data_IF_638389516250
#
_entry.id   IF_638389516250
#
_cell.length_a   1.000
_cell.length_b   1.000
_cell.length_c   1.000
_cell.angle_alpha   90.00
_cell.angle_beta   90.00
_cell.angle_gamma   90.00
#
_symmetry.space_group_name_H-M   'P 1'
#
loop_
_entity.id
_entity.type
_entity.pdbx_description
1 polymer ?
#
# COMPACT_ATOMS: atom_id res chain seq x y z
N UNK A 1 -21.43 -4.39 -3.58
CA UNK A 1 -21.68 -3.90 -2.11
C UNK A 1 -22.43 -5.40 -1.24
N UNK A 2 -23.51 -6.59 -1.87
CA UNK A 2 -24.02 -7.26 -1.93
C UNK A 2 -22.79 -8.44 -1.28
N UNK A 3 -22.41 -8.74 -2.52
CA UNK A 3 -21.11 -9.82 -2.68
C UNK A 3 -20.50 -10.25 -1.40
N UNK A 4 -19.87 -8.41 -1.05
CA UNK A 4 -18.69 -8.76 0.01
C UNK A 4 -19.66 -8.85 1.32
N UNK A 5 -20.55 -8.48 1.60
CA UNK A 5 -21.73 -8.71 2.79
C UNK A 5 -21.72 -10.09 3.06
N UNK A 6 -22.02 -10.81 1.60
CA UNK A 6 -22.01 -12.30 1.77
C UNK A 6 -21.20 -12.97 1.90
N UNK A 7 -20.10 -12.45 1.31
CA UNK A 7 -18.82 -12.71 1.73
C UNK A 7 -17.84 -13.12 3.57
N UNK A 8 -18.54 -11.70 3.96
CA UNK A 8 -18.10 -11.50 5.64
C UNK A 8 -19.10 -12.97 6.34
N UNK A 9 -20.73 -13.06 5.60
CA UNK A 9 -20.99 -14.35 6.28
C UNK A 9 -20.65 -15.92 5.88
N UNK A 10 -20.13 -15.89 5.09
CA UNK A 10 -20.25 -17.30 4.25
C UNK A 10 -18.50 -17.87 4.26
N UNK A 11 -17.82 -17.12 4.32
CA UNK A 11 -16.32 -16.95 4.35
C UNK A 11 -15.45 -16.73 5.49
N UNK A 12 -15.50 -17.45 6.25
CA UNK A 12 -14.80 -17.25 8.10
C UNK A 12 -13.23 -16.36 7.69
N UNK A 13 -12.63 -17.37 6.85
CA UNK A 13 -11.71 -16.47 6.73
C UNK A 13 -11.61 -15.28 6.49
N UNK A 14 -12.30 -14.95 5.39
CA UNK A 14 -12.48 -13.82 4.99
C UNK A 14 -12.96 -12.29 6.16
N UNK A 15 -13.54 -12.83 6.77
CA UNK A 15 -14.41 -12.39 7.85
C UNK A 15 -13.27 -12.09 9.08
N UNK A 16 -12.38 -13.02 9.62
CA UNK A 16 -11.44 -13.12 10.19
C UNK A 16 -10.77 -11.75 9.95
N UNK A 17 -10.12 -11.95 8.78
CA UNK A 17 -8.96 -10.91 8.54
C UNK A 17 -9.24 -10.01 7.94
N UNK A 18 -10.65 -9.65 7.61
CA UNK A 18 -10.95 -7.89 7.57
C UNK A 18 -11.62 -7.91 9.19
N UNK A 19 -12.06 -8.53 10.28
CA UNK A 19 -11.43 -8.19 11.45
C UNK A 19 -10.45 -7.65 11.53
N UNK A 20 -9.31 -8.24 11.66
CA UNK A 20 -7.88 -8.37 11.63
C UNK A 20 -7.54 -6.85 11.35
N UNK A 21 -7.87 -6.50 10.29
CA UNK A 21 -7.18 -4.87 9.08
C UNK A 21 -7.98 -3.81 9.68
N UNK A 22 -9.60 -4.17 10.62
CA UNK A 22 -10.02 -2.82 10.80
C UNK A 22 -9.65 -3.02 12.71
N UNK A 23 -9.10 -3.43 13.10
CA UNK A 23 -8.27 -4.04 14.31
C UNK A 23 -6.76 -2.80 14.77
N UNK A 24 -6.08 -3.06 13.44
CA UNK A 24 -5.05 -2.22 12.83
C UNK A 24 -5.13 -1.13 12.80
N UNK A 25 -5.96 -0.86 11.84
CA UNK A 25 -6.77 0.53 11.45
C UNK A 25 -7.35 1.26 12.85
N UNK A 26 -7.52 0.46 13.83
CA UNK A 26 -8.51 0.73 14.73
C UNK A 26 -7.40 1.47 16.05
N UNK A 27 -6.34 0.40 15.92
CA UNK A 27 -5.03 0.69 16.92
C UNK A 27 -4.39 2.20 16.33
N UNK A 28 -4.58 2.16 15.07
CA UNK A 28 -3.74 3.47 14.31
C UNK A 28 -4.25 4.55 14.97
N UNK A 29 -5.78 5.03 14.91
CA UNK A 29 -6.21 5.88 15.01
C UNK A 29 -6.27 6.37 16.54
N UNK A 30 -6.51 4.73 17.54
CA UNK A 30 -6.72 5.16 18.98
C UNK A 30 -5.34 5.30 19.62
N UNK A 31 -3.94 5.33 18.92
CA UNK A 31 -2.61 5.59 19.05
C UNK A 31 -2.56 6.91 19.90
N UNK A 32 -2.86 8.20 20.36
CA UNK A 32 -3.21 9.27 21.18
C UNK A 32 -3.76 8.76 22.52
N UNK A 33 -4.57 7.85 22.47
CA UNK A 33 -5.58 7.14 23.56
C UNK A 33 -4.25 6.22 24.38
N UNK A 34 -3.93 5.32 23.18
CA UNK A 34 -3.32 3.93 23.91
C UNK A 34 -1.77 3.87 24.11
N UNK A 35 -1.46 5.17 23.72
CA UNK A 35 0.51 5.51 24.18
C UNK A 35 0.32 6.13 25.47
N UNK A 36 1.60 5.85 26.02
CA UNK A 36 1.28 6.21 27.59
C UNK A 36 2.23 7.40 27.75
N UNK A 37 3.16 7.29 26.67
CA UNK A 37 4.15 8.81 26.85
C UNK A 37 4.01 9.18 25.23
N UNK A 38 4.67 10.82 24.93
CA UNK A 38 4.27 11.41 23.66
C UNK A 38 6.24 10.79 22.75
N UNK A 39 5.27 10.32 21.52
CA UNK A 39 6.62 9.72 21.12
C UNK A 39 7.93 10.18 20.63
N UNK A 40 7.27 12.06 20.89
CA UNK A 40 8.77 12.91 20.34
C UNK A 40 9.26 13.21 21.98
N UNK A 41 8.69 13.06 22.66
CA UNK A 41 9.77 13.43 23.89
C UNK A 41 10.93 12.57 24.46
N UNK A 42 11.54 13.78 24.21
CA UNK A 42 13.28 12.96 24.76
C UNK A 42 13.88 13.10 25.98
N UNK A 43 14.06 11.99 26.37
CA UNK A 43 14.50 12.07 28.02
C UNK A 43 15.72 11.42 28.25
N UNK A 44 17.15 12.12 27.68
CA UNK A 44 18.38 11.72 27.85
C UNK A 44 18.49 10.32 28.84
N UNK A 45 18.53 10.94 30.00
CA UNK A 45 18.45 9.82 31.15
C UNK A 45 17.81 8.76 30.96
N UNK A 46 16.82 8.45 30.22
CA UNK A 46 16.57 7.29 30.06
C UNK A 46 17.11 6.38 28.59
N UNK A 47 18.56 6.85 28.11
CA UNK A 47 18.43 6.73 26.47
C UNK A 47 18.98 5.03 26.63
N UNK A 48 18.51 4.39 25.84
CA UNK A 48 19.03 2.87 25.44
C UNK A 48 18.37 1.96 26.89
N UNK A 49 17.44 2.07 27.37
CA UNK A 49 16.76 0.98 28.24
C UNK A 49 16.27 0.45 28.00
N UNK A 50 16.62 -0.78 28.41
CA UNK A 50 15.94 -2.39 27.85
C UNK A 50 14.49 -2.35 28.27
N UNK A 51 13.93 -3.00 27.46
CA UNK A 51 12.25 -3.06 28.33
C UNK A 51 12.39 -3.30 29.59
N UNK A 52 11.48 -3.02 30.10
CA UNK A 52 11.12 -2.95 31.76
C UNK A 52 9.48 -2.55 31.67
N UNK A 53 8.93 -2.29 33.08
CA UNK A 53 7.57 -1.84 33.36
C UNK A 53 7.32 -0.90 33.12
N UNK A 54 7.95 0.54 32.77
CA UNK A 54 7.83 1.88 32.82
C UNK A 54 8.01 1.96 31.10
N UNK A 55 9.11 1.70 30.41
CA UNK A 55 9.16 1.29 28.89
C UNK A 55 8.48 0.07 28.28
N UNK A 56 7.70 -0.71 28.16
CA UNK A 56 7.65 -1.86 27.61
C UNK A 56 8.12 -2.27 26.15
N UNK A 57 8.21 -1.56 25.80
CA UNK A 57 9.44 -1.86 24.24
C UNK A 57 10.60 -1.40 24.35
N UNK A 58 11.62 -0.73 25.44
CA UNK A 58 12.56 0.03 25.81
C UNK A 58 12.23 1.66 25.30
N UNK A 59 13.50 2.24 25.43
CA UNK A 59 13.68 3.67 24.59
C UNK A 59 14.78 3.58 23.90
N UNK A 60 14.92 4.27 22.72
CA UNK A 60 15.60 4.69 22.03
C UNK A 60 16.76 6.01 22.28
N UNK A 61 17.65 6.44 21.64
CA UNK A 61 19.07 6.72 21.63
C UNK A 61 18.98 8.13 22.37
N UNK A 62 17.59 8.95 22.04
CA UNK A 62 16.88 10.10 22.85
C UNK A 62 16.25 9.57 24.35
N UNK A 63 15.73 8.60 24.51
CA UNK A 63 15.04 8.03 25.47
C UNK A 63 13.64 8.43 25.43
N UNK A 64 13.17 8.09 24.00
CA UNK A 64 12.04 8.79 23.27
C UNK A 64 11.46 6.86 23.69
N UNK A 65 10.05 6.31 24.15
CA UNK A 65 9.21 5.75 24.61
C UNK A 65 9.09 4.63 23.22
N UNK A 66 9.72 3.93 22.77
CA UNK A 66 9.70 2.92 21.41
C UNK A 66 8.40 1.92 21.95
N UNK A 67 7.35 1.52 22.66
CA UNK A 67 5.83 1.31 22.52
C UNK A 67 5.15 2.49 21.91
N UNK A 68 5.68 3.68 22.59
CA UNK A 68 4.37 4.99 22.07
C UNK A 68 4.95 5.12 20.97
N UNK A 69 5.49 5.08 20.20
CA UNK A 69 6.69 5.32 18.97
C UNK A 69 5.83 4.12 18.06
N UNK A 70 5.92 3.14 18.32
CA UNK A 70 5.62 1.96 17.52
C UNK A 70 4.20 1.94 16.96
N UNK A 71 3.19 2.28 17.72
CA UNK A 71 1.44 2.84 18.38
C UNK A 71 1.37 4.11 17.34
N UNK A 72 2.22 5.41 17.51
CA UNK A 72 2.01 6.26 16.76
C UNK A 72 2.90 6.09 15.03
N UNK A 73 3.48 5.28 14.86
CA UNK A 73 4.56 4.69 13.65
C UNK A 73 3.41 3.62 12.72
N UNK A 74 2.09 3.01 13.80
CA UNK A 74 1.07 2.42 12.86
C UNK A 74 0.24 3.30 11.98
N UNK A 75 0.12 4.55 12.20
CA UNK A 75 -0.86 5.62 11.83
C UNK A 75 0.32 6.14 10.81
N UNK A 76 1.61 6.32 11.11
CA UNK A 76 2.26 7.30 9.34
C UNK A 76 2.64 6.19 8.73
N UNK A 77 2.62 4.82 9.18
CA UNK A 77 3.21 3.68 8.01
C UNK A 77 1.83 3.45 7.69
N UNK A 78 0.87 3.10 8.25
CA UNK A 78 -0.38 2.86 7.34
C UNK A 78 -1.37 3.87 6.32
N UNK A 79 -1.16 5.05 6.63
CA UNK A 79 -1.71 6.22 6.18
C UNK A 79 -0.87 6.33 5.25
N UNK A 80 0.66 6.42 4.65
CA UNK A 80 1.61 6.41 3.85
C UNK A 80 1.42 4.90 2.72
N UNK A 81 1.01 4.33 3.56
CA UNK A 81 0.82 2.58 2.45
C UNK A 81 -0.40 3.08 1.92
N UNK A 82 -1.68 3.01 2.32
CA UNK A 82 -2.69 3.54 1.83
C UNK A 82 -2.56 4.66 0.58
N UNK A 83 -2.20 5.59 1.01
CA UNK A 83 -2.26 6.66 -0.23
C UNK A 83 -1.32 6.38 -1.12
N UNK A 84 -0.33 5.70 -0.95
CA UNK A 84 0.77 4.67 -1.95
C UNK A 84 -0.26 4.42 -3.02
N UNK A 85 -0.86 3.22 -2.53
CA UNK A 85 -1.81 1.98 -3.13
C UNK A 85 -2.53 2.77 -3.81
N UNK A 86 -3.28 4.01 -3.26
CA UNK A 86 -4.55 4.41 -3.74
C UNK A 86 -3.46 5.62 -4.96
N UNK A 87 -2.74 6.28 -4.39
CA UNK A 87 -1.73 7.01 -5.70
C UNK A 87 -1.77 6.06 -7.22
N UNK A 88 -0.72 5.11 -6.76
CA UNK A 88 -0.75 4.11 -8.07
C UNK A 88 -1.75 3.38 -8.73
N UNK A 89 -2.81 2.95 -8.07
CA UNK A 89 -4.34 2.82 -8.29
C UNK A 89 -4.86 3.65 -9.17
N UNK A 90 -4.58 4.34 -8.69
CA UNK A 90 -5.48 6.02 -9.75
C UNK A 90 -4.67 6.56 -10.83
N UNK A 91 -2.86 6.19 -10.74
CA UNK A 91 -2.54 6.71 -11.80
C UNK A 91 -2.05 5.55 -12.67
N UNK A 92 -2.17 4.43 -12.50
CA UNK A 92 -1.93 3.28 -13.10
C UNK A 92 -3.13 2.83 -14.17
N UNK A 93 -4.54 2.36 -13.15
CA UNK A 93 -5.54 2.65 -13.48
C UNK A 93 -6.25 3.39 -14.84
N UNK A 94 -5.85 4.85 -14.84
CA UNK A 94 -6.23 5.44 -15.50
C UNK A 94 -5.50 6.10 -16.86
N UNK A 95 -4.11 4.95 -16.58
CA UNK A 95 -3.32 5.46 -17.80
C UNK A 95 -3.49 4.06 -19.09
N UNK A 96 -3.61 3.08 -18.22
CA UNK A 96 -3.81 1.99 -18.66
C UNK A 96 -5.57 2.04 -19.58
N UNK A 97 -6.64 2.48 -18.95
CA UNK A 97 -7.81 2.68 -19.60
C UNK A 97 -7.34 3.14 -20.91
N UNK A 98 -7.01 4.81 -20.85
CA UNK A 98 -7.04 5.32 -21.81
C UNK A 98 -6.40 4.71 -22.80
N UNK A 99 -4.88 4.30 -22.66
CA UNK A 99 -4.03 3.36 -23.43
C UNK A 99 -5.27 2.21 -24.05
N UNK A 100 -6.19 1.42 -23.31
CA UNK A 100 -6.65 0.31 -23.94
C UNK A 100 -7.53 0.76 -24.71
N UNK A 101 -8.25 2.03 -24.29
CA UNK A 101 -9.41 2.41 -24.84
C UNK A 101 -9.32 3.26 -26.57
N UNK A 102 -8.47 4.17 -26.67
CA UNK A 102 -8.32 5.12 -27.34
C UNK A 102 -7.24 3.93 -28.39
N UNK A 103 -6.28 3.43 -28.07
CA UNK A 103 -5.83 2.24 -28.53
C UNK A 103 -4.39 3.36 -29.59
N UNK A 104 -3.77 2.89 -30.56
CA UNK A 104 -2.94 3.15 -31.50
C UNK A 104 -1.78 4.09 -31.02
N UNK A 105 -1.51 5.55 -31.23
CA UNK A 105 -0.59 6.45 -31.22
C UNK A 105 -0.49 6.69 -29.36
N UNK A 106 -1.62 6.57 -29.06
CA UNK A 106 -2.15 7.00 -27.36
C UNK A 106 -1.43 5.88 -26.65
N UNK A 107 -1.86 4.35 -26.90
CA UNK A 107 -1.53 2.91 -26.50
C UNK A 107 -0.02 2.81 -26.41
N UNK A 108 0.66 2.97 -28.05
CA UNK A 108 1.96 2.84 -27.93
C UNK A 108 2.88 3.96 -27.36
N UNK A 109 2.41 5.59 -27.53
CA UNK A 109 3.28 6.21 -26.34
C UNK A 109 3.13 5.86 -25.01
N UNK A 110 2.37 5.53 -24.23
CA UNK A 110 2.02 5.20 -22.47
C UNK A 110 2.76 4.01 -22.27
N UNK A 111 2.72 2.97 -23.52
CA UNK A 111 3.24 1.30 -23.13
C UNK A 111 4.79 1.70 -23.36
N UNK A 112 5.21 2.72 -24.30
CA UNK A 112 6.62 3.11 -24.02
C UNK A 112 7.40 3.23 -23.28
N UNK A 113 6.79 4.15 -22.83
CA UNK A 113 7.25 4.95 -21.22
C UNK A 113 6.96 3.66 -20.11
N UNK A 114 6.18 2.82 -20.09
CA UNK A 114 6.14 1.71 -19.22
C UNK A 114 7.29 1.05 -18.93
N UNK A 115 7.72 0.70 -20.79
CA UNK A 115 8.71 -0.08 -21.27
C UNK A 115 9.62 -0.14 -20.30
N UNK A 116 10.08 0.85 -20.68
CA UNK A 116 10.95 2.28 -20.16
C UNK A 116 11.16 2.30 -18.77
N UNK A 117 10.43 2.05 -17.91
CA UNK A 117 10.27 1.82 -16.45
C UNK A 117 11.11 0.47 -16.25
N UNK A 118 9.91 -0.32 -16.90
CA UNK A 118 9.69 -1.75 -16.05
C UNK A 118 11.68 -2.06 -16.69
N UNK A 119 12.56 -1.92 -17.25
CA UNK A 119 13.68 -2.04 -18.00
C UNK A 119 15.13 -1.12 -16.86
N UNK A 120 14.03 -0.73 -16.08
CA UNK A 120 15.27 -0.86 -14.81
C UNK A 120 14.69 -1.82 -13.42
N UNK A 121 15.73 -1.59 -12.62
CA UNK A 121 15.21 -2.24 -11.50
C UNK A 121 14.74 -1.13 -10.31
N UNK A 122 12.80 -1.78 -10.46
CA UNK A 122 11.73 -0.46 -9.89
C UNK A 122 12.62 -0.01 -8.16
N UNK A 123 13.33 -0.64 -7.25
CA UNK A 123 13.91 -0.39 -5.90
C UNK A 123 15.02 0.95 -6.49
N UNK A 124 15.64 0.54 -7.35
CA UNK A 124 16.62 1.63 -7.82
C UNK A 124 16.39 2.67 -7.94
N UNK A 125 15.60 2.82 -8.81
CA UNK A 125 15.04 3.69 -9.32
C UNK A 125 13.62 4.56 -8.94
N UNK A 126 13.53 3.89 -7.85
CA UNK A 126 12.80 4.76 -6.79
C UNK A 126 13.72 5.41 -5.92
N UNK A 127 14.56 5.15 -5.05
CA UNK A 127 15.60 5.12 -4.81
C UNK A 127 16.27 6.61 -5.48
N UNK A 128 16.99 6.56 -6.68
CA UNK A 128 17.05 7.55 -7.81
C UNK A 128 16.08 8.90 -7.75
N UNK A 129 14.77 8.45 -7.57
CA UNK A 129 13.92 9.74 -7.85
C UNK A 129 13.42 10.19 -6.84
N UNK A 130 13.37 9.22 -5.49
CA UNK A 130 13.53 9.83 -3.99
C UNK A 130 14.79 10.92 -3.45
N UNK A 131 16.23 10.61 -4.25
CA UNK A 131 16.90 11.12 -3.50
C UNK A 131 17.27 12.12 -4.57
N UNK A 132 16.85 12.87 -5.43
CA UNK A 132 16.43 14.26 -6.27
C UNK A 132 15.52 14.81 -5.39
N UNK A 133 14.30 14.04 -5.08
CA UNK A 133 13.12 15.00 -4.39
C UNK A 133 13.11 15.19 -2.31
N UNK A 134 14.58 14.50 -2.39
CA UNK A 134 14.62 14.88 -0.99
C UNK A 134 14.11 13.90 -0.05
N UNK A 135 14.31 13.69 1.75
CA UNK A 135 13.42 12.76 2.61
C UNK A 135 12.46 13.46 3.01
N UNK A 136 11.17 12.56 2.47
CA UNK A 136 10.48 12.89 3.03
C UNK A 136 9.16 12.02 2.94
N UNK A 137 8.00 11.55 3.45
CA UNK A 137 7.20 10.58 3.30
C UNK A 137 6.24 10.92 1.80
N UNK A 138 5.91 11.61 1.86
CA UNK A 138 5.27 12.13 0.75
C UNK A 138 6.58 12.32 -0.56
N UNK A 139 7.25 12.39 -0.48
CA UNK A 139 8.49 12.30 -1.59
C UNK A 139 8.37 10.56 -1.98
N UNK A 140 8.67 10.15 -1.09
CA UNK A 140 8.75 8.48 -1.03
C UNK A 140 7.81 7.80 -1.90
N UNK A 141 6.56 8.67 -1.56
CA UNK A 141 5.16 8.22 -1.95
C UNK A 141 5.08 8.14 -3.08
N UNK A 142 5.51 9.48 -3.54
CA UNK A 142 5.55 10.05 -5.20
C UNK A 142 6.44 9.06 -6.27
N UNK A 143 7.26 9.12 -5.86
CA UNK A 143 8.80 8.12 -5.99
C UNK A 143 8.75 6.81 -6.61
N UNK A 144 7.59 6.12 -5.42
CA UNK A 144 7.07 4.48 -5.95
C UNK A 144 6.07 5.13 -6.26
N UNK A 145 5.06 5.75 -6.45
CA UNK A 145 3.69 5.94 -7.86
C UNK A 145 4.50 5.88 -9.30
N UNK A 146 5.43 6.99 -9.12
CA UNK A 146 6.41 6.75 -10.48
C UNK A 146 6.92 5.94 -10.91
N UNK A 147 7.23 4.64 -10.25
CA UNK A 147 7.75 3.64 -10.86
C UNK A 147 6.59 2.44 -10.67
N UNK A 148 5.88 2.37 -9.83
CA UNK A 148 4.66 1.27 -9.27
C UNK A 148 3.49 1.22 -10.52
N UNK A 149 3.23 2.49 -11.27
CA UNK A 149 2.07 2.81 -11.95
C UNK A 149 1.86 1.35 -12.69
N UNK A 150 3.04 1.07 -13.53
CA UNK A 150 3.50 0.48 -14.73
C UNK A 150 2.61 -1.26 -14.72
N UNK A 151 2.73 -1.89 -13.91
CA UNK A 151 1.71 -2.99 -13.12
C UNK A 151 0.33 -2.95 -13.61
N UNK A 152 -0.18 -1.85 -12.70
CA UNK A 152 -1.37 -1.22 -12.87
C UNK A 152 -2.21 -0.75 -14.57
N UNK A 153 -1.44 0.17 -15.15
CA UNK A 153 -1.79 0.30 -16.52
C UNK A 153 -1.44 -0.56 -17.38
N UNK A 154 -0.73 -1.51 -17.03
CA UNK A 154 -0.72 -3.19 -18.68
C UNK A 154 -2.27 -3.70 -17.77
N UNK A 155 -2.21 -3.88 -16.52
CA UNK A 155 -3.71 -5.21 -16.38
C UNK A 155 -4.64 -4.47 -17.08
N UNK A 156 -4.90 -2.84 -16.21
CA UNK A 156 -6.25 -2.51 -16.98
C UNK A 156 -6.07 -2.08 -18.60
N UNK A 157 -5.24 -2.20 -18.94
CA UNK A 157 -5.25 -2.19 -20.28
C UNK A 157 -5.77 -3.52 -20.94
N UNK A 158 -5.11 -4.42 -20.40
CA UNK A 158 -5.55 -5.96 -20.85
C UNK A 158 -7.10 -5.83 -20.80
N UNK A 159 -7.69 -5.81 -19.74
CA UNK A 159 -8.66 -5.56 -19.10
C UNK A 159 -9.86 -4.59 -19.96
N UNK A 160 -9.12 -3.89 -20.51
CA UNK A 160 -10.26 -2.58 -21.07
C UNK A 160 -10.08 -3.36 -22.33
N UNK A 161 -9.18 -4.07 -23.29
CA UNK A 161 -9.22 -4.62 -24.74
C UNK A 161 -10.35 -5.82 -24.67
N UNK A 162 -10.10 -6.59 -23.34
CA UNK A 162 -10.73 -7.58 -23.24
C UNK A 162 -12.88 -7.22 -23.47
N UNK A 163 -12.77 -6.20 -22.64
CA UNK A 163 -14.39 -5.97 -22.57
C UNK A 163 -14.64 -4.98 -23.86
N UNK A 164 -13.53 -4.10 -24.03
CA UNK A 164 -14.37 -3.45 -25.30
C UNK A 164 -14.51 -4.45 -26.76
N UNK A 165 -14.57 -5.20 -26.73
CA UNK A 165 -14.70 -6.86 -27.82
C UNK A 165 -15.98 -7.28 -27.26
N UNK A 166 -16.65 -6.97 -26.13
CA UNK A 166 -18.09 -7.83 -26.04
C UNK A 166 -19.14 -6.91 -26.59
N UNK A 167 -19.98 -7.93 -26.85
CA UNK A 167 -20.73 -7.45 -28.02
C UNK A 167 -22.34 -6.16 -27.16
N UNK A 168 -22.22 -5.81 -26.35
CA UNK A 168 -22.85 -4.93 -25.55
C UNK A 168 -22.27 -3.48 -25.42
N UNK A 169 -20.52 -3.65 -26.01
CA UNK A 169 -20.09 -2.53 -25.51
C UNK A 169 -20.24 -1.79 -27.14
N UNK A 170 -19.70 -2.75 -28.28
CA UNK A 170 -20.46 -2.88 -29.66
C UNK A 170 -21.32 -2.16 -29.94
N UNK A 171 -22.42 -2.89 -29.34
CA UNK A 171 -23.75 -2.15 -29.88
C UNK A 171 -23.90 -0.97 -28.75
N UNK A 172 -23.12 -0.31 -27.86
CA UNK A 172 -23.26 1.16 -27.30
C UNK A 172 -22.30 2.02 -28.41
N UNK A 173 -21.64 1.15 -28.91
CA UNK A 173 -20.98 2.89 -29.68
C UNK A 173 -21.37 2.60 -31.18
N UNK A 174 -21.82 1.91 -31.59
CA UNK A 174 -23.16 1.48 -32.87
C UNK A 174 -24.36 2.17 -32.26
N UNK A 175 -24.86 1.92 -31.13
CA UNK A 175 -25.74 3.47 -31.20
C UNK A 175 -25.40 4.97 -30.64
N UNK A 176 -24.24 5.01 -31.51
CA UNK A 176 -23.53 6.21 -31.24
C UNK A 176 -23.31 6.73 -29.11
N UNK A 177 -23.21 6.10 -28.45
CA UNK A 177 -22.43 6.53 -27.50
C UNK A 177 -21.17 6.74 -27.37
N UNK A 178 -20.86 8.18 -26.68
CA UNK A 178 -20.17 8.72 -26.44
C UNK A 178 -19.01 7.64 -25.67
N UNK A 179 -17.68 8.61 -26.07
CA UNK A 179 -16.70 7.62 -25.29
C UNK A 179 -16.32 7.93 -23.45
N UNK A 180 -16.86 8.82 -23.22
CA UNK A 180 -16.97 9.17 -21.87
C UNK A 180 -17.98 8.42 -21.34
N UNK A 181 -19.16 8.34 -21.87
CA UNK A 181 -20.33 7.48 -21.24
C UNK A 181 -19.86 5.90 -21.69
N UNK A 182 -19.10 5.55 -22.23
CA UNK A 182 -18.80 3.97 -22.56
C UNK A 182 -17.54 3.58 -21.39
N UNK A 183 -16.72 4.66 -21.23
CA UNK A 183 -15.80 4.76 -19.76
C UNK A 183 -16.44 4.30 -19.11
N UNK A 184 -17.60 5.10 -18.66
CA UNK A 184 -17.94 5.18 -17.11
C UNK A 184 -19.42 4.04 -17.52
N UNK A 185 -19.75 3.91 -17.66
CA UNK A 185 -20.91 3.42 -17.56
C UNK A 185 -20.44 1.59 -17.96
N UNK A 186 -19.86 1.15 -19.13
CA UNK A 186 -19.75 -0.68 -19.62
C UNK A 186 -18.02 -0.21 -19.56
N UNK A 187 -17.40 0.22 -19.31
CA UNK A 187 -15.99 -0.38 -19.07
C UNK A 187 -15.44 -0.22 -17.54
N UNK A 188 -15.34 0.70 -16.57
CA UNK A 188 -15.20 1.07 -16.09
C UNK A 188 -15.41 0.18 -14.61
N UNK A 189 -16.53 0.09 -14.53
CA UNK A 189 -17.24 -0.95 -13.77
C UNK A 189 -17.24 -2.51 -13.65
N UNK A 190 -17.17 -2.84 -15.12
CA UNK A 190 -15.91 -4.26 -15.12
C UNK A 190 -15.05 -4.74 -15.14
N UNK A 191 -14.38 -3.69 -14.80
CA UNK A 191 -12.53 -3.82 -14.70
C UNK A 191 -12.26 -3.29 -13.06
N UNK A 192 -12.84 -2.58 -12.72
CA UNK A 192 -13.58 -2.31 -10.84
C UNK A 192 -12.93 -2.96 -9.62
N UNK A 193 -13.66 -4.20 -10.36
CA UNK A 193 -12.89 -5.65 -8.84
C UNK A 193 -12.27 -6.16 -9.46
N UNK A 194 -11.26 -6.44 -10.73
CA UNK A 194 -10.22 -7.22 -10.65
C UNK A 194 -9.11 -6.17 -9.97
N UNK A 195 -9.50 -4.67 -10.51
CA UNK A 195 -8.22 -3.77 -10.27
C UNK A 195 -8.36 -3.40 -8.66
N UNK A 196 -9.47 -3.40 -7.77
CA UNK A 196 -9.45 -3.43 -6.44
C UNK A 196 -8.89 -4.57 -5.76
N UNK A 197 -8.98 -6.03 -6.67
CA UNK A 197 -8.59 -6.76 -5.67
C UNK A 197 -6.91 -7.23 -5.81
N UNK A 198 -6.61 -6.69 -6.88
CA UNK A 198 -5.12 -6.52 -7.33
C UNK A 198 -4.41 -5.51 -6.49
N UNK A 199 -5.32 -4.40 -6.27
CA UNK A 199 -4.97 -3.11 -5.12
C UNK A 199 -4.55 -3.96 -3.80
N UNK A 200 -5.89 -4.57 -3.29
CA UNK A 200 -5.67 -5.20 -1.79
C UNK A 200 -4.83 -6.12 -1.57
N UNK A 201 -4.30 -7.37 -2.41
CA UNK A 201 -3.39 -7.75 -2.41
C UNK A 201 -1.91 -7.15 -2.19
N UNK A 202 -1.60 -6.14 -3.55
CA UNK A 202 -0.25 -5.32 -3.03
C UNK A 202 0.28 -4.56 -1.85
N UNK A 203 -1.25 -4.06 -0.96
CA UNK A 203 -0.65 -3.28 0.17
C UNK A 203 0.51 -3.60 0.82
N UNK A 204 0.63 -5.09 1.54
CA UNK A 204 1.48 -5.73 1.77
C UNK A 204 3.12 -5.46 0.64
N UNK A 205 3.40 -5.77 -0.46
CA UNK A 205 4.31 -5.17 -1.19
C UNK A 205 4.59 -4.00 -0.90
N UNK A 206 3.93 -2.87 -1.44
CA UNK A 206 3.91 -1.36 -1.48
C UNK A 206 4.55 -1.08 0.20
N UNK A 207 4.10 -1.91 1.27
CA UNK A 207 4.07 -1.70 2.50
C UNK A 207 6.23 -1.78 2.92
N UNK A 208 6.17 -3.05 2.25
CA UNK A 208 7.93 -3.44 1.82
C UNK A 208 8.60 -2.15 1.24
N UNK A 209 8.12 -2.14 0.59
CA UNK A 209 8.89 -1.05 -0.35
C UNK A 209 8.87 0.39 0.05
N UNK A 210 7.65 1.25 0.62
CA UNK A 210 7.80 2.52 1.36
C UNK A 210 8.67 1.89 2.62
N UNK A 211 8.29 0.88 3.47
CA UNK A 211 9.49 0.59 4.70
C UNK A 211 10.82 0.66 4.37
N UNK A 212 11.08 -0.04 3.11
CA UNK A 212 12.60 -0.35 2.73
C UNK A 212 12.99 1.22 2.38
N UNK A 213 12.08 2.08 1.20
CA UNK A 213 13.01 3.18 0.78
C UNK A 213 13.33 4.17 2.46
N UNK A 214 12.38 4.32 3.43
CA UNK A 214 12.58 4.91 4.70
C UNK A 214 13.78 4.23 5.37
N UNK A 215 13.71 3.36 5.34
CA UNK A 215 14.82 2.20 5.96
C UNK A 215 16.19 2.75 5.10
N UNK A 216 15.96 3.79 3.99
CA UNK A 216 17.13 4.13 3.26
C UNK A 216 17.21 5.39 3.68
N UNK A 217 16.89 6.18 4.59
CA UNK A 217 16.35 7.95 4.61
C UNK A 217 16.04 8.40 3.62
N UNK A 218 15.06 7.68 2.66
CA UNK A 218 14.22 8.42 1.52
C UNK A 218 13.23 8.82 1.85
N UNK A 219 12.37 8.28 2.89
CA UNK A 219 11.45 8.51 4.01
C UNK A 219 10.95 9.38 4.74
N UNK A 220 10.30 8.86 5.97
CA UNK A 220 10.18 9.96 6.93
C UNK A 220 11.08 10.48 7.79
N UNK A 221 11.40 11.65 7.98
CA UNK A 221 12.71 12.13 8.62
C UNK A 221 12.11 12.30 10.30
N UNK A 222 13.46 12.02 11.05
CA UNK A 222 13.10 12.39 13.18
C UNK A 222 12.49 14.14 12.82
N UNK A 223 11.93 14.39 13.68
CA UNK A 223 11.06 13.69 14.94
C UNK A 223 10.22 12.14 14.80
N UNK A 224 9.71 12.40 13.43
CA UNK A 224 8.34 11.43 13.07
C UNK A 224 8.84 9.90 13.88
N UNK A 225 7.79 9.23 13.91
CA UNK A 225 7.64 7.69 14.41
C UNK A 225 6.70 6.82 13.53
N UNK A 226 7.89 6.72 12.17
CA UNK A 226 7.24 5.70 11.08
C UNK A 226 8.29 4.99 11.30
N UNK A 227 7.65 3.45 10.88
CA UNK A 227 8.31 2.14 11.55
C UNK A 227 9.59 1.75 10.74
N UNK A 228 9.71 2.19 8.86
CA UNK A 228 11.06 2.53 8.63
C UNK A 228 11.69 3.12 8.71
N UNK A 229 11.94 4.31 9.38
CA UNK A 229 12.75 5.34 9.88
C UNK A 229 12.97 4.75 11.13
N UNK A 230 12.03 4.14 11.72
CA UNK A 230 12.64 3.46 13.11
C UNK A 230 13.95 2.26 13.43
N UNK A 231 13.75 1.90 11.98
CA UNK A 231 14.22 0.85 11.62
C UNK A 231 15.97 1.09 11.17
N UNK A 232 15.57 2.41 10.64
CA UNK A 232 16.86 3.35 10.08
C UNK A 232 17.34 3.60 11.46
N UNK A 233 17.08 4.35 12.41
CA UNK A 233 17.94 4.97 13.73
C UNK A 233 18.00 3.60 14.29
N UNK A 234 17.29 2.46 14.36
CA UNK A 234 17.66 1.26 15.06
C UNK A 234 19.10 0.75 14.23
N UNK A 235 19.34 0.48 13.65
CA UNK A 235 20.27 -0.28 12.56
C UNK A 235 21.52 -0.36 13.27
N UNK A 236 22.00 0.80 13.96
CA UNK A 236 23.73 0.84 14.22
C UNK A 236 23.82 0.71 15.68
N UNK A 237 22.70 0.10 16.47
CA UNK A 237 22.45 -0.18 18.08
C UNK A 237 22.21 -1.73 17.86
N UNK A 238 21.92 -2.47 16.70
CA UNK A 238 21.74 -3.76 16.42
C UNK A 238 21.98 -5.03 17.67
N UNK A 239 23.69 -4.62 18.11
CA UNK A 239 23.92 -5.54 19.34
C UNK A 239 23.74 -4.87 20.71
N UNK A 240 23.33 -3.73 20.81
CA UNK A 240 23.31 -3.01 22.31
C UNK A 240 21.93 -3.02 22.45
N UNK A 241 21.18 -2.52 21.86
CA UNK A 241 19.90 -2.37 21.73
C UNK A 241 19.06 -2.94 20.49
N UNK A 242 18.74 -4.16 20.57
CA UNK A 242 17.87 -4.93 19.95
C UNK A 242 16.57 -4.48 19.21
N UNK A 243 15.66 -4.51 20.44
CA UNK A 243 14.17 -3.91 20.72
C UNK A 243 14.43 -2.84 19.75
N UNK A 244 15.21 -1.98 19.70
CA UNK A 244 14.62 -0.62 18.46
C UNK A 244 14.33 -1.15 17.15
N UNK A 245 14.95 -2.44 16.93
CA UNK A 245 14.59 -2.99 15.32
C UNK A 245 13.32 -4.08 15.42
N UNK A 246 13.55 -4.87 16.59
CA UNK A 246 12.83 -5.74 16.77
C UNK A 246 11.36 -5.30 16.57
N UNK A 247 10.71 -4.75 17.23
CA UNK A 247 9.25 -4.38 17.39
C UNK A 247 8.91 -3.42 16.31
N UNK A 248 9.53 -2.70 15.78
CA UNK A 248 9.31 -1.99 14.71
C UNK A 248 9.03 -3.01 13.40
N UNK A 249 9.94 -3.81 13.16
CA UNK A 249 9.86 -4.87 12.36
C UNK A 249 9.14 -6.02 12.75
N UNK A 250 8.64 -6.16 14.00
CA UNK A 250 7.63 -7.15 13.95
C UNK A 250 6.48 -6.14 13.60
N UNK A 251 5.87 -4.76 13.82
CA UNK A 251 4.83 -4.36 13.64
C UNK A 251 4.65 -4.44 12.31
N UNK A 252 5.82 -4.12 11.35
CA UNK A 252 5.53 -4.22 10.02
C UNK A 252 5.66 -5.87 9.32
N UNK A 253 5.89 -6.86 10.30
CA UNK A 253 5.93 -7.64 9.53
C UNK A 253 4.60 -8.45 9.66
N UNK A 254 3.75 -8.47 10.62
CA UNK A 254 2.72 -8.66 11.63
C UNK A 254 1.36 -7.69 10.15
N UNK A 255 1.25 -6.08 10.09
CA UNK A 255 0.96 -6.30 9.53
C UNK A 255 0.76 -6.53 7.96
N UNK A 256 2.04 -6.35 7.23
CA UNK A 256 2.19 -7.19 5.59
C UNK A 256 1.68 -8.85 6.06
N UNK A 257 1.66 -9.78 6.92
CA UNK A 257 0.98 -10.75 6.98
C UNK A 257 -0.41 -10.52 6.56
N UNK A 258 -1.12 -9.69 7.65
CA UNK A 258 -2.59 -9.45 7.71
C UNK A 258 -3.28 -8.99 6.12
N UNK A 259 -2.42 -7.89 5.68
CA UNK A 259 -3.00 -7.68 4.71
C UNK A 259 -2.94 -8.88 3.42
N UNK A 260 -1.64 -9.31 3.04
CA UNK A 260 -1.36 -10.37 2.30
C UNK A 260 -2.61 -11.54 2.24
N UNK A 261 -2.89 -11.76 3.65
CA UNK A 261 -4.21 -12.76 3.60
C UNK A 261 -5.51 -12.15 3.78
N UNK A 262 -5.84 -11.05 4.03
CA UNK A 262 -6.97 -9.96 3.40
C UNK A 262 -6.66 -9.91 2.11
N UNK A 263 -5.98 -9.75 1.02
CA UNK A 263 -6.11 -9.56 -0.31
C UNK A 263 -6.61 -10.63 -0.98
N UNK A 264 -5.75 -11.73 0.05
CA UNK A 264 -5.96 -13.60 -0.79
C UNK A 264 -7.63 -13.66 -0.52
N UNK A 265 -8.14 -13.99 0.45
CA UNK A 265 -9.41 -14.40 0.68
C UNK A 265 -10.44 -13.01 0.38
N UNK A 266 -10.36 -11.34 0.07
CA UNK A 266 -10.53 -11.00 -0.88
C UNK A 266 -11.49 -11.10 -2.38
N UNK A 267 -9.68 -11.60 -2.57
CA UNK A 267 -9.66 -12.88 -4.11
C UNK A 267 -10.65 -13.81 -4.00
N UNK A 268 -10.80 -14.44 -3.17
CA UNK A 268 -11.82 -15.58 -3.42
C UNK A 268 -12.83 -15.37 -3.28
N UNK A 269 -13.08 -14.25 -2.51
CA UNK A 269 -14.99 -14.11 -2.46
C UNK A 269 -15.11 -13.57 -3.86
N UNK A 270 -14.56 -12.35 -4.42
CA UNK A 270 -14.62 -11.75 -5.40
C UNK A 270 -14.53 -12.42 -7.07
N UNK A 271 -13.94 -13.23 -6.82
CA UNK A 271 -14.07 -14.63 -7.85
C UNK A 271 -15.10 -14.86 -8.42
N UNK A 272 -15.63 -14.68 -9.72
CA UNK A 272 -17.26 -15.08 -10.04
C UNK A 272 -16.87 -16.45 -10.40
N UNK A 273 -15.57 -17.21 -10.59
CA UNK A 273 -15.97 -18.77 -10.62
C UNK A 273 -16.42 -19.72 -9.44
N UNK A 274 -16.29 -19.22 -8.50
CA UNK A 274 -16.61 -20.11 -7.15
C UNK A 274 -18.06 -19.92 -7.25
N UNK A 275 -19.07 -19.03 -7.63
CA UNK A 275 -20.25 -19.07 -7.77
C UNK A 275 -21.14 -20.45 -8.81
N UNK A 276 -20.36 -21.47 -9.60
CA UNK A 276 -20.52 -22.04 -10.65
C UNK A 276 -20.76 -23.41 -9.72
N UNK A 277 -20.79 -23.36 -8.71
CA UNK A 277 -20.41 -25.09 -8.03
C UNK A 277 -21.40 -25.45 -7.17
N UNK A 278 -22.45 -24.73 -6.78
CA UNK A 278 -23.36 -25.01 -5.91
C UNK A 278 -25.02 -25.55 -6.67
#
# INVERSE_FOLDING_TARGET
METLINGLKTNRAFAVTSVLVLLLIAIAFAAPVLSPYDPTHATMQDAFMAPNGSHLFGTDKLGRDCFSRVLYGARASLSGVLFLVASVFIVGTSMGVISGYFGGKVDMVIMRISDMMISFPGMILAIAVAGIMGGSLVNAVIALTIVSWTKYARLSRSLVLQIKRRDYVEAAIVNGGTSPHILWVHILPNILPMMVITAAADIGALMMELASLSFLGFGSQPPAPEWGLMLNEGRQQLQTAPWLMFFPGLAIFVTVMIFNLWGDNLRDVLDPRNDVQD
#
